data_IF_898843619122
#
_entry.id   IF_898843619122
#
_cell.length_a   1.000
_cell.length_b   1.000
_cell.length_c   1.000
_cell.angle_alpha   90.00
_cell.angle_beta   90.00
_cell.angle_gamma   90.00
#
_symmetry.space_group_name_H-M   'P 1'
#
loop_
_entity.id
_entity.type
_entity.pdbx_description
1 polymer ?
#
# COMPACT_ATOMS: atom_id res chain seq x y z
N UNK A 1 78.46 -14.28 -12.22
CA UNK A 1 78.24 -12.88 -11.92
C UNK A 1 76.87 -13.06 -12.92
N UNK A 2 75.98 -13.05 -11.42
CA UNK A 2 74.29 -13.23 -11.70
C UNK A 2 73.60 -12.18 -11.12
N UNK A 3 73.54 -10.80 -11.13
CA UNK A 3 72.46 -9.88 -10.87
C UNK A 3 70.89 -10.11 -10.89
N UNK A 4 70.63 -10.21 -9.09
CA UNK A 4 69.39 -10.59 -9.28
C UNK A 4 68.08 -9.15 -9.32
N UNK A 5 67.53 -9.07 -9.81
CA UNK A 5 66.98 -8.14 -9.80
C UNK A 5 65.53 -8.36 -9.24
N UNK A 6 65.35 -7.23 -7.77
CA UNK A 6 63.97 -7.03 -7.34
C UNK A 6 62.91 -6.45 -8.37
N UNK A 7 61.66 -7.18 -8.32
CA UNK A 7 60.47 -6.55 -8.70
C UNK A 7 60.18 -5.36 -7.88
N UNK A 8 59.71 -4.01 -8.67
CA UNK A 8 59.29 -2.80 -7.97
C UNK A 8 57.67 -3.47 -8.36
N UNK A 9 56.99 -2.90 -6.99
CA UNK A 9 55.68 -3.07 -7.15
C UNK A 9 54.93 -1.54 -7.54
N UNK A 10 53.90 -1.20 -8.70
CA UNK A 10 53.61 -0.59 -9.04
C UNK A 10 52.42 0.34 -7.78
N UNK A 11 52.83 1.40 -8.05
CA UNK A 11 52.48 2.66 -6.96
C UNK A 11 51.04 2.33 -7.85
N UNK A 12 49.96 2.27 -6.79
CA UNK A 12 48.60 2.87 -7.43
C UNK A 12 47.78 4.49 -8.07
N UNK A 13 48.31 4.37 -9.23
CA UNK A 13 48.07 6.03 -9.78
C UNK A 13 46.80 6.33 -9.22
N UNK A 14 46.93 7.91 -9.07
CA UNK A 14 45.86 9.12 -8.29
C UNK A 14 44.49 8.61 -9.01
N UNK A 15 44.12 8.72 -10.38
CA UNK A 15 43.44 7.98 -11.01
C UNK A 15 42.23 6.68 -10.36
N UNK A 16 43.43 5.85 -10.30
CA UNK A 16 42.76 4.29 -9.67
C UNK A 16 41.46 4.53 -8.19
N UNK A 17 42.73 5.81 -7.36
CA UNK A 17 42.35 6.14 -6.29
C UNK A 17 41.02 7.17 -6.39
N UNK A 18 40.87 8.00 -7.46
CA UNK A 18 39.62 9.15 -7.15
C UNK A 18 38.79 8.47 -7.88
N UNK A 19 39.07 7.41 -8.78
CA UNK A 19 37.42 6.69 -9.23
C UNK A 19 37.11 5.61 -8.12
N UNK A 20 38.14 5.06 -7.58
CA UNK A 20 37.47 3.99 -6.09
C UNK A 20 36.91 4.88 -5.27
N UNK A 21 37.43 6.11 -4.68
CA UNK A 21 36.58 7.42 -4.09
C UNK A 21 35.43 7.81 -4.66
N UNK A 22 34.96 7.68 -5.59
CA UNK A 22 33.74 8.42 -6.66
C UNK A 22 32.69 7.02 -6.17
N UNK A 23 33.16 5.92 -6.36
CA UNK A 23 32.35 4.75 -6.42
C UNK A 23 31.76 4.45 -4.74
N UNK A 24 32.98 4.31 -4.13
CA UNK A 24 32.67 4.26 -2.84
C UNK A 24 31.43 5.44 -2.26
N UNK A 25 32.08 6.52 -2.57
CA UNK A 25 30.62 7.36 -2.32
C UNK A 25 29.34 7.38 -2.39
N UNK A 26 29.36 6.99 -4.17
CA UNK A 26 27.96 6.76 -5.31
C UNK A 26 27.57 5.77 -4.22
N UNK A 27 28.14 4.33 -4.20
CA UNK A 27 27.64 3.07 -3.38
C UNK A 27 26.99 3.37 -2.01
N UNK A 28 27.90 4.36 -1.39
CA UNK A 28 27.48 4.58 0.26
C UNK A 28 25.93 5.65 0.19
N UNK A 29 25.68 5.95 -0.51
CA UNK A 29 24.34 6.92 -0.77
C UNK A 29 23.07 5.92 -1.15
N UNK A 30 23.34 5.24 -1.80
CA UNK A 30 22.67 4.39 -2.15
C UNK A 30 22.08 2.89 -0.74
N UNK A 31 22.35 2.85 0.26
CA UNK A 31 22.30 1.70 1.04
C UNK A 31 21.13 2.44 1.99
N UNK A 32 20.18 1.87 2.13
CA UNK A 32 18.88 2.01 3.24
C UNK A 32 19.29 1.42 4.01
N UNK A 33 19.41 2.06 5.73
CA UNK A 33 19.24 1.25 6.42
C UNK A 33 18.58 0.15 6.83
N UNK A 34 18.81 -0.66 7.47
CA UNK A 34 18.09 -1.84 8.16
C UNK A 34 16.46 -1.07 8.67
N UNK A 35 17.34 0.13 8.87
CA UNK A 35 15.95 0.65 10.01
C UNK A 35 14.69 1.53 9.26
N UNK A 36 15.42 2.39 7.81
CA UNK A 36 14.70 2.72 7.06
C UNK A 36 13.77 1.59 5.97
N UNK A 37 14.64 0.40 5.83
CA UNK A 37 14.03 -0.74 5.37
C UNK A 37 12.90 -1.58 6.58
N UNK A 38 12.66 -1.34 7.71
CA UNK A 38 11.91 -1.46 8.58
C UNK A 38 11.10 -0.78 8.74
N UNK A 39 11.17 0.48 8.55
CA UNK A 39 9.82 1.65 9.14
C UNK A 39 9.09 1.54 7.67
N UNK A 40 9.58 1.14 6.20
CA UNK A 40 8.82 1.17 5.05
C UNK A 40 7.83 -0.21 5.45
N UNK A 41 8.40 -1.62 5.79
CA UNK A 41 7.50 -2.70 6.17
C UNK A 41 6.91 -2.52 7.37
N UNK A 42 7.12 -1.01 7.83
CA UNK A 42 6.06 -1.64 8.98
C UNK A 42 4.68 -0.99 8.76
N UNK A 43 5.15 0.23 7.85
CA UNK A 43 3.86 0.87 7.27
C UNK A 43 3.06 -0.04 6.30
N UNK A 44 2.85 -1.49 6.27
CA UNK A 44 1.75 -1.84 6.32
C UNK A 44 0.47 -1.77 5.78
N UNK A 45 -0.40 -1.23 5.31
CA UNK A 45 -1.51 -0.66 4.80
C UNK A 45 -2.35 -1.12 5.84
N UNK A 46 -2.85 -0.48 6.99
CA UNK A 46 -3.63 -0.55 8.39
C UNK A 46 -4.73 -1.45 7.62
N UNK A 47 -5.13 -2.41 8.07
CA UNK A 47 -6.75 -3.08 8.10
C UNK A 47 -6.58 -3.71 6.60
N UNK A 48 -5.18 -4.16 6.10
CA UNK A 48 -5.05 -5.06 4.81
C UNK A 48 -5.90 -6.31 4.79
N UNK A 49 -5.58 -7.04 6.50
CA UNK A 49 -5.69 -8.64 6.60
C UNK A 49 -7.73 -8.44 7.12
N UNK A 50 -8.02 -7.35 7.34
CA UNK A 50 -9.50 -7.43 7.65
C UNK A 50 -10.17 -8.23 6.82
N UNK A 51 -10.06 -8.23 5.75
CA UNK A 51 -10.70 -8.83 4.43
C UNK A 51 -9.65 -9.50 3.52
N UNK A 52 -9.91 -10.27 3.03
CA UNK A 52 -9.08 -10.92 1.69
C UNK A 52 -9.57 -10.63 0.54
N UNK A 53 -8.97 -10.71 -0.72
CA UNK A 53 -9.42 -10.33 -2.32
C UNK A 53 -10.61 -11.15 -2.29
N UNK A 54 -11.01 -12.49 -1.93
CA UNK A 54 -12.31 -13.07 -2.29
C UNK A 54 -13.26 -12.70 -1.61
N UNK A 55 -13.08 -12.20 -0.32
CA UNK A 55 -14.53 -11.66 0.72
C UNK A 55 -14.42 -10.28 -0.10
N UNK A 56 -13.64 -9.35 -0.18
CA UNK A 56 -14.18 -8.40 -0.70
C UNK A 56 -14.66 -8.59 -1.64
N UNK A 57 -14.39 -9.61 -2.97
CA UNK A 57 -15.38 -10.13 -3.75
C UNK A 57 -16.38 -10.51 -3.68
N UNK A 58 -17.13 -11.25 -2.87
CA UNK A 58 -17.80 -11.98 -1.97
C UNK A 58 -19.08 -10.23 -1.57
N UNK A 59 -18.25 -9.44 -0.88
CA UNK A 59 -19.21 -8.55 -0.32
C UNK A 59 -19.75 -7.40 -1.42
N UNK A 60 -18.96 -6.96 -2.67
CA UNK A 60 -18.80 -5.90 -3.74
C UNK A 60 -19.97 -6.62 -4.59
N UNK A 61 -19.83 -7.81 -5.03
CA UNK A 61 -20.35 -8.84 -5.42
C UNK A 61 -22.32 -8.96 -5.36
N UNK A 62 -22.18 -8.91 -3.90
CA UNK A 62 -23.62 -9.04 -3.40
C UNK A 62 -24.22 -7.58 -3.43
N UNK A 63 -23.08 -6.39 -3.06
CA UNK A 63 -24.01 -4.99 -2.98
C UNK A 63 -24.05 -4.51 -4.11
N UNK A 64 -23.22 -4.51 -5.14
CA UNK A 64 -23.27 -3.75 -6.31
C UNK A 64 -23.00 -4.22 -7.91
N UNK A 65 -22.94 -5.44 -7.89
CA UNK A 65 -22.45 -6.85 -8.85
C UNK A 65 -21.18 -6.11 -9.37
N UNK A 66 -20.17 -6.15 -8.47
CA UNK A 66 -18.85 -5.58 -8.87
C UNK A 66 -18.20 -4.36 -9.11
N UNK A 67 -19.47 -3.64 -9.75
CA UNK A 67 -19.43 -2.24 -10.39
C UNK A 67 -18.72 -1.36 -8.97
N UNK A 68 -17.69 -0.74 -8.95
CA UNK A 68 -16.81 0.41 -8.55
C UNK A 68 -17.63 1.69 -8.82
N UNK A 69 -18.28 1.93 -9.76
CA UNK A 69 -19.08 3.62 -9.86
C UNK A 69 -20.19 3.49 -9.92
N UNK A 70 -20.96 2.40 -8.89
CA UNK A 70 -22.29 2.08 -8.65
C UNK A 70 -22.94 3.49 -7.53
N UNK A 71 -24.00 3.33 -8.29
CA UNK A 71 -24.84 4.34 -7.70
C UNK A 71 -26.58 3.75 -7.57
N UNK A 72 -26.95 3.88 -5.95
CA UNK A 72 -28.29 2.94 -5.41
C UNK A 72 -28.90 4.10 -6.60
N UNK A 73 -30.31 3.23 -6.87
CA UNK A 73 -31.56 4.39 -7.15
C UNK A 73 -31.77 5.99 -6.67
N UNK A 74 -31.92 5.76 -5.19
CA UNK A 74 -31.88 7.04 -4.16
C UNK A 74 -31.15 7.74 -4.09
N UNK A 75 -29.82 7.60 -4.60
CA UNK A 75 -28.66 8.27 -5.02
C UNK A 75 -28.11 8.46 -3.11
N UNK A 76 -28.52 7.43 -2.37
CA UNK A 76 -27.58 7.17 -0.60
C UNK A 76 -26.35 6.39 -0.78
N UNK A 77 -26.58 5.79 -1.77
CA UNK A 77 -25.30 4.72 -1.64
C UNK A 77 -24.17 4.58 -2.89
N UNK A 78 -23.30 4.53 -3.07
CA UNK A 78 -22.34 4.73 -4.05
C UNK A 78 -20.85 4.11 -3.91
N UNK A 79 -20.09 3.28 -4.83
CA UNK A 79 -19.41 2.61 -4.96
C UNK A 79 -19.71 1.21 -5.23
N UNK A 80 -18.75 0.18 -5.06
CA UNK A 80 -18.62 -1.45 -4.78
C UNK A 80 -19.35 -1.89 -3.97
N UNK A 81 -19.01 -1.34 -2.94
CA UNK A 81 -19.58 -1.57 -1.55
C UNK A 81 -20.98 -0.53 -1.10
N UNK A 82 -21.55 0.33 -1.63
CA UNK A 82 -22.47 0.93 -1.45
C UNK A 82 -22.28 1.26 -0.35
N UNK A 83 -21.52 2.24 -0.22
CA UNK A 83 -21.62 3.54 0.83
C UNK A 83 -22.06 4.90 1.04
N UNK A 84 -22.54 5.16 2.17
CA UNK A 84 -23.41 5.95 2.54
C UNK A 84 -21.88 7.02 2.48
N UNK A 85 -22.47 8.25 1.78
CA UNK A 85 -21.24 9.53 2.30
C UNK A 85 -21.01 9.74 3.47
N UNK A 86 -22.47 10.04 4.28
CA UNK A 86 -21.36 10.05 5.76
C UNK A 86 -20.56 9.04 6.08
N UNK A 87 -20.84 7.78 6.01
CA UNK A 87 -20.02 6.58 6.43
C UNK A 87 -18.61 6.59 5.77
N UNK A 88 -18.85 6.82 4.70
CA UNK A 88 -17.72 7.22 4.27
C UNK A 88 -16.33 8.41 4.33
N UNK A 89 -17.46 9.53 4.50
CA UNK A 89 -16.27 10.42 5.19
C UNK A 89 -15.78 10.69 6.42
N UNK A 90 -16.49 9.77 7.57
CA UNK A 90 -16.15 9.53 8.23
C UNK A 90 -14.80 8.22 8.89
N UNK A 91 -14.65 7.32 7.87
CA UNK A 91 -13.82 6.69 7.94
C UNK A 91 -12.65 6.80 7.32
N UNK A 92 -12.67 8.08 6.15
CA UNK A 92 -11.84 8.37 5.65
C UNK A 92 -10.88 9.92 6.53
N UNK A 93 -12.10 9.90 7.45
CA UNK A 93 -11.31 11.24 8.20
C UNK A 93 -10.36 10.40 9.15
N UNK A 94 -10.30 9.16 9.40
CA UNK A 94 -9.46 8.44 10.45
C UNK A 94 -8.12 7.59 10.06
N UNK A 95 -9.07 7.10 8.31
CA UNK A 95 -7.51 6.43 8.10
C UNK A 95 -6.98 6.96 6.53
N UNK A 96 -8.35 7.46 6.14
CA UNK A 96 -7.90 7.93 4.41
C UNK A 96 -7.94 9.00 4.43
N UNK A 97 -7.42 10.76 4.94
CA UNK A 97 -8.14 11.83 4.73
C UNK A 97 -8.46 12.26 3.17
N UNK A 98 -7.01 11.95 2.40
CA UNK A 98 -7.29 12.20 1.16
C UNK A 98 -8.31 11.68 0.37
N UNK A 99 -9.26 11.12 0.98
CA UNK A 99 -10.50 10.75 0.71
C UNK A 99 -11.47 10.92 0.84
N UNK A 100 -11.53 12.35 1.65
CA UNK A 100 -12.94 12.37 2.56
C UNK A 100 -13.56 13.49 1.98
N UNK A 101 -12.40 14.49 0.85
CA UNK A 101 -13.32 15.14 -0.24
C UNK A 101 -14.15 14.43 -1.65
N UNK A 102 -13.03 12.94 -1.58
CA UNK A 102 -13.47 12.12 -2.76
C UNK A 102 -14.92 11.19 -2.85
N UNK A 103 -15.39 10.61 -3.59
CA UNK A 103 -17.11 10.13 -3.27
C UNK A 103 -16.86 8.35 -3.29
N UNK A 104 -17.82 7.62 -3.21
CA UNK A 104 -16.85 6.73 -3.28
C UNK A 104 -17.05 5.91 -4.72
N UNK A 105 -17.87 6.15 -5.12
CA UNK A 105 -18.08 5.54 -6.73
C UNK A 105 -17.19 6.55 -7.69
N UNK A 106 -16.28 7.87 -6.97
CA UNK A 106 -15.40 8.48 -8.07
C UNK A 106 -13.76 7.74 -7.55
N UNK A 107 -13.89 7.21 -6.53
CA UNK A 107 -12.39 6.46 -5.63
C UNK A 107 -11.77 5.71 -6.54
N UNK A 108 -10.82 5.24 -7.06
CA UNK A 108 -10.20 3.96 -7.19
C UNK A 108 -10.91 3.05 -6.85
N UNK A 109 -10.68 1.15 -7.31
CA UNK A 109 -11.12 0.25 -7.32
C UNK A 109 -10.35 0.03 -5.53
N UNK A 110 -9.15 0.12 -5.61
CA UNK A 110 -7.78 -0.10 -4.77
C UNK A 110 -8.45 0.71 -3.13
N UNK A 111 -8.62 2.19 -3.41
CA UNK A 111 -9.67 2.82 -2.34
C UNK A 111 -10.83 2.57 -1.87
N UNK A 112 -11.26 2.03 -2.73
CA UNK A 112 -12.31 1.74 -1.79
C UNK A 112 -12.62 0.27 -1.15
N UNK A 113 -11.67 -0.90 -1.92
CA UNK A 113 -11.80 -1.99 -1.14
C UNK A 113 -10.40 -1.16 0.24
N UNK A 114 -9.75 -0.57 0.19
CA UNK A 114 -9.27 -0.03 1.32
C UNK A 114 -9.95 0.59 2.93
N UNK A 115 -11.25 1.34 2.13
CA UNK A 115 -12.41 2.08 3.09
C UNK A 115 -12.82 0.87 3.75
N UNK A 116 -13.52 -0.29 2.52
CA UNK A 116 -14.29 -1.67 3.23
C UNK A 116 -13.44 -2.13 4.30
N UNK A 117 -12.40 -2.68 3.98
CA UNK A 117 -11.31 -2.99 4.56
C UNK A 117 -11.42 -2.54 6.29
N UNK A 118 -10.70 -1.55 6.49
CA UNK A 118 -10.90 -0.35 7.30
C UNK A 118 -12.28 -0.33 8.17
N UNK A 119 -13.39 -0.01 7.73
CA UNK A 119 -14.86 -0.39 8.10
C UNK A 119 -15.17 -1.30 8.57
N UNK A 120 -14.88 -2.65 7.92
CA UNK A 120 -14.90 -4.34 8.36
C UNK A 120 -13.80 -4.57 9.90
N UNK A 121 -12.71 -3.97 9.94
CA UNK A 121 -11.91 -4.25 10.99
C UNK A 121 -12.69 -3.70 12.28
N UNK A 122 -13.13 -2.51 12.06
CA UNK A 122 -13.70 -1.49 13.40
C UNK A 122 -15.17 -2.12 13.53
N UNK A 123 -16.04 -2.55 12.46
CA UNK A 123 -17.57 -2.57 12.89
C UNK A 123 -17.60 -3.75 12.32
N UNK A 124 -16.91 -4.91 11.31
CA UNK A 124 -17.59 -6.38 10.93
C UNK A 124 -18.29 -6.53 10.20
N UNK A 125 -19.56 -6.98 9.73
CA UNK A 125 -20.41 -7.03 9.10
C UNK A 125 -22.08 -5.87 9.45
N UNK A 126 -21.42 -5.52 10.37
CA UNK A 126 -22.31 -4.51 10.67
C UNK A 126 -22.77 -3.45 9.52
N UNK A 127 -22.01 -2.86 9.31
CA UNK A 127 -22.54 -2.26 8.20
C UNK A 127 -23.35 -2.58 6.74
N UNK A 128 -22.81 -4.00 6.61
CA UNK A 128 -23.72 -4.42 5.22
C UNK A 128 -24.21 -5.66 6.18
N UNK A 129 -25.87 -5.44 6.46
CA UNK A 129 -26.38 -6.40 7.54
C UNK A 129 -26.78 -7.95 7.21
N UNK A 130 -26.64 -7.57 5.06
CA UNK A 130 -26.98 -8.76 4.42
C UNK A 130 -26.08 -9.13 4.15
N UNK A 131 -25.15 -8.11 3.09
CA UNK A 131 -24.33 -8.95 2.03
C UNK A 131 -22.89 -9.52 3.15
N UNK A 132 -22.96 -8.45 4.21
CA UNK A 132 -21.21 -9.08 5.22
C UNK A 132 -21.95 -10.59 5.63
N UNK A 133 -22.62 -11.29 5.61
CA UNK A 133 -23.31 -12.26 6.34
C UNK A 133 -22.94 -13.48 5.59
N UNK A 134 -22.51 -13.27 4.19
CA UNK A 134 -22.46 -14.08 3.22
C UNK A 134 -20.64 -14.24 2.78
N UNK A 135 -20.31 -12.63 3.44
CA UNK A 135 -18.50 -12.74 3.36
C UNK A 135 -18.24 -13.96 4.45
N UNK A 136 -18.13 -14.25 5.31
CA UNK A 136 -18.05 -15.48 6.62
C UNK A 136 -17.43 -14.61 7.68
N UNK A 137 -16.86 -15.33 8.58
CA UNK A 137 -16.48 -14.70 9.89
C UNK A 137 -14.95 -14.26 9.58
N UNK A 138 -14.40 -13.17 10.47
CA UNK A 138 -13.17 -12.49 10.62
C UNK A 138 -12.30 -13.51 11.02
#
# INVERSE_FOLDING_TARGET
MTASRTPRTPAASRAARTLFLVVALTLGLAACTPSQLAAFLAEEPKHRDALTDRQLLKLRQCESSDNYQAKSANRRYFGAYQFSRATWNDVAGRYYPWLERLGPHKAAPIEQDAMARALWDERGAAPWPYCGQRVGPR
#
